data_IF_577807878144
#
_entry.id   IF_577807878144
#
_cell.length_a   1.000
_cell.length_b   1.000
_cell.length_c   1.000
_cell.angle_alpha   90.00
_cell.angle_beta   90.00
_cell.angle_gamma   90.00
#
_symmetry.space_group_name_H-M   'P 1'
#
loop_
_entity.id
_entity.type
_entity.pdbx_description
1 polymer ?
#
# COMPACT_ATOMS: atom_id res chain seq x y z
N UNK A 1 -0.28 -17.21 -4.84
CA UNK A 1 0.05 -15.75 -4.91
C UNK A 1 0.85 -15.68 -6.61
N UNK A 2 0.43 -14.68 -6.87
CA UNK A 2 1.33 -14.09 -8.07
C UNK A 2 2.70 -13.74 -8.27
N UNK A 3 3.56 -13.98 -8.41
CA UNK A 3 4.73 -13.40 -8.47
C UNK A 3 5.02 -12.15 -8.91
N UNK A 4 6.02 -10.74 -8.42
CA UNK A 4 5.67 -9.66 -9.21
C UNK A 4 6.10 -9.68 -10.63
N UNK A 5 5.48 -8.90 -11.25
CA UNK A 5 5.91 -8.93 -13.11
C UNK A 5 6.98 -7.48 -13.31
N UNK A 6 7.92 -8.45 -14.07
CA UNK A 6 9.00 -7.33 -13.79
C UNK A 6 8.91 -6.05 -15.32
N UNK A 7 7.58 -6.51 -16.02
CA UNK A 7 6.94 -5.31 -16.61
C UNK A 7 6.12 -4.19 -16.08
N UNK A 8 6.36 -3.24 -16.84
CA UNK A 8 5.67 -2.02 -16.51
C UNK A 8 5.19 -1.41 -17.28
N UNK A 9 4.22 -0.70 -16.84
CA UNK A 9 3.54 -0.02 -17.88
C UNK A 9 4.45 1.06 -18.95
N UNK A 10 3.46 1.13 -20.05
CA UNK A 10 4.63 2.10 -21.27
C UNK A 10 4.58 3.57 -20.71
N UNK A 11 6.19 3.50 -20.90
CA UNK A 11 6.61 5.44 -21.16
C UNK A 11 6.79 5.43 -19.35
N UNK A 12 6.71 4.29 -18.27
CA UNK A 12 6.96 4.48 -16.98
C UNK A 12 8.42 4.64 -16.88
N UNK A 13 9.05 5.54 -16.15
CA UNK A 13 10.22 6.27 -15.59
C UNK A 13 10.39 5.97 -14.25
N UNK A 14 9.34 6.16 -13.32
CA UNK A 14 9.62 6.01 -11.99
C UNK A 14 8.57 4.85 -11.07
N UNK A 15 9.03 3.90 -10.73
CA UNK A 15 8.16 2.96 -9.54
C UNK A 15 7.78 3.66 -8.46
N UNK A 16 6.60 3.64 -7.98
CA UNK A 16 6.52 4.07 -6.21
C UNK A 16 5.90 2.69 -6.23
N UNK A 17 7.21 1.84 -5.53
CA UNK A 17 6.81 0.69 -4.30
C UNK A 17 6.76 1.07 -3.17
N UNK A 18 5.61 0.26 -2.50
CA UNK A 18 5.10 0.63 -0.90
C UNK A 18 4.43 -0.72 -0.10
N UNK A 19 4.27 -0.43 0.77
CA UNK A 19 3.11 -1.61 1.72
C UNK A 19 2.88 -0.51 2.54
N UNK A 20 1.56 -0.91 3.25
CA UNK A 20 0.70 0.05 4.36
C UNK A 20 0.74 -0.08 5.45
N UNK A 21 0.97 0.93 6.41
CA UNK A 21 1.53 0.77 7.55
C UNK A 21 -0.01 0.67 8.17
N UNK A 22 -0.06 0.73 9.62
CA UNK A 22 -1.29 0.53 10.58
C UNK A 22 -2.05 1.57 10.35
N UNK A 23 -1.41 2.55 9.67
CA UNK A 23 -2.56 3.80 10.17
C UNK A 23 -3.23 4.21 8.25
N UNK A 24 -3.21 3.21 7.49
CA UNK A 24 -3.39 3.04 6.26
C UNK A 24 -2.31 4.09 4.95
N UNK A 25 -1.01 4.55 5.65
CA UNK A 25 -0.67 5.04 4.77
C UNK A 25 0.46 3.61 4.20
N UNK A 26 0.80 4.91 3.18
CA UNK A 26 1.54 4.01 2.36
C UNK A 26 3.08 4.39 2.56
N UNK A 27 3.79 3.08 2.81
CA UNK A 27 5.68 3.04 3.20
C UNK A 27 5.75 3.27 2.11
N UNK A 28 6.84 3.50 1.60
CA UNK A 28 8.22 3.01 0.83
C UNK A 28 8.78 3.60 -0.24
N UNK A 29 9.58 3.76 -1.27
CA UNK A 29 10.19 4.26 -1.87
C UNK A 29 10.01 4.49 -3.49
N UNK A 30 9.96 5.84 -3.99
CA UNK A 30 10.47 5.83 -5.25
C UNK A 30 11.47 5.92 -6.30
N UNK A 31 11.29 4.66 -7.05
CA UNK A 31 12.52 3.74 -8.02
C UNK A 31 12.55 4.15 -9.45
N UNK A 32 13.67 4.80 -10.06
CA UNK A 32 13.89 4.95 -11.28
C UNK A 32 13.55 3.65 -12.21
N UNK A 33 12.98 3.66 -13.26
CA UNK A 33 12.54 2.31 -13.77
C UNK A 33 13.47 1.52 -14.44
N UNK A 34 14.86 2.52 -14.59
CA UNK A 34 16.46 1.35 -14.96
C UNK A 34 16.42 0.64 -13.91
N UNK A 35 15.92 0.81 -12.30
CA UNK A 35 16.69 -0.20 -11.38
C UNK A 35 15.50 -1.49 -10.91
N UNK A 36 14.16 -1.20 -11.89
CA UNK A 36 13.12 -1.77 -10.84
C UNK A 36 13.50 -3.56 -11.93
N UNK A 37 13.98 -3.79 -12.34
CA UNK A 37 14.80 -5.64 -12.09
C UNK A 37 15.47 -5.33 -10.97
N UNK A 38 16.34 -4.90 -10.44
CA UNK A 38 17.33 -5.14 -9.98
C UNK A 38 16.29 -5.11 -8.19
N UNK A 39 15.40 -4.28 -8.62
CA UNK A 39 14.37 -4.25 -7.08
C UNK A 39 13.38 -5.75 -7.21
N UNK A 40 13.29 -5.74 -8.09
CA UNK A 40 12.28 -7.58 -8.13
C UNK A 40 13.54 -8.63 -7.73
N UNK A 41 14.23 -8.33 -7.85
CA UNK A 41 15.17 -9.14 -7.73
C UNK A 41 15.55 -9.43 -5.98
N UNK A 42 15.97 -8.35 -5.36
CA UNK A 42 16.29 -7.78 -4.17
C UNK A 42 16.02 -7.04 -3.24
N UNK A 43 14.56 -6.51 -3.23
CA UNK A 43 13.27 -5.58 -2.92
C UNK A 43 14.24 -4.33 -2.45
N UNK A 44 13.96 -3.44 -2.03
CA UNK A 44 14.32 -2.10 -1.20
C UNK A 44 13.81 -2.23 0.44
N UNK A 45 15.16 -1.79 0.77
CA UNK A 45 14.70 -1.76 2.33
C UNK A 45 14.89 -0.18 2.73
N UNK A 46 13.80 -0.13 4.32
CA UNK A 46 13.13 0.56 5.16
C UNK A 46 13.52 0.20 6.12
N UNK A 47 13.19 0.88 7.67
CA UNK A 47 13.60 0.87 8.71
C UNK A 47 11.86 0.45 8.92
N UNK A 48 11.89 -0.75 9.53
CA UNK A 48 10.86 -1.46 10.31
C UNK A 48 9.92 -0.30 11.16
N UNK A 49 10.75 0.36 12.13
CA UNK A 49 10.19 1.66 12.51
C UNK A 49 8.64 2.45 11.85
N UNK A 50 8.77 2.07 10.76
CA UNK A 50 7.68 2.47 9.78
C UNK A 50 6.31 1.98 10.60
N UNK A 51 6.18 0.67 11.00
CA UNK A 51 5.16 0.05 11.20
C UNK A 51 4.79 0.12 12.63
N UNK A 52 5.21 1.15 13.67
CA UNK A 52 5.37 1.46 14.65
C UNK A 52 4.63 3.00 14.88
N UNK A 53 4.96 3.64 13.56
CA UNK A 53 4.41 5.10 14.11
C UNK A 53 2.55 5.39 13.68
N UNK A 54 2.61 6.25 15.04
CA UNK A 54 1.14 6.46 14.97
C UNK A 54 0.78 7.63 13.75
N UNK A 55 -0.35 8.16 13.69
CA UNK A 55 -0.66 9.47 13.15
C UNK A 55 -0.68 10.52 12.75
N UNK A 56 0.60 10.93 14.07
CA UNK A 56 1.08 12.26 14.22
C UNK A 56 2.42 11.73 13.69
N UNK A 57 3.15 10.46 13.67
CA UNK A 57 4.18 10.14 13.52
C UNK A 57 5.48 9.66 14.66
N UNK A 58 4.96 9.81 15.72
CA UNK A 58 5.31 9.76 16.92
C UNK A 58 5.65 8.44 16.97
N UNK A 59 6.92 7.89 17.11
CA UNK A 59 7.57 6.61 17.18
C UNK A 59 7.20 5.84 18.62
N UNK A 60 6.27 4.71 18.34
CA UNK A 60 6.27 3.40 19.38
C UNK A 60 7.35 2.60 19.94
N UNK A 61 7.37 2.11 20.77
CA UNK A 61 8.49 0.92 21.21
C UNK A 61 7.17 -0.22 21.70
N UNK A 62 8.13 -1.17 20.35
CA UNK A 62 6.97 -2.53 20.22
C UNK A 62 8.55 -3.43 20.49
N UNK A 63 7.81 -4.61 20.68
CA UNK A 63 9.06 -6.13 20.60
C UNK A 63 9.84 -5.95 19.32
N UNK A 64 9.21 -5.44 18.11
CA UNK A 64 10.24 -5.99 16.92
C UNK A 64 10.73 -4.87 16.80
N UNK A 65 10.39 -3.59 16.96
CA UNK A 65 11.32 -2.30 16.85
C UNK A 65 11.31 -0.87 17.70
N UNK A 66 12.49 -1.18 18.27
CA UNK A 66 12.58 0.03 19.97
C UNK A 66 14.39 -0.24 19.52
N UNK A 67 14.48 1.13 20.69
CA UNK A 67 15.98 1.50 20.82
C UNK A 67 16.58 0.05 21.02
N UNK A 68 16.52 -0.34 21.68
CA UNK A 68 17.12 -1.59 21.97
C UNK A 68 17.69 -2.69 20.82
N UNK A 69 16.55 -2.79 19.83
CA UNK A 69 16.82 -3.71 18.72
C UNK A 69 17.38 -2.55 17.73
N UNK A 70 17.54 -1.78 17.82
CA UNK A 70 18.13 -0.92 17.05
C UNK A 70 17.31 -0.56 16.10
N UNK A 71 16.07 -0.61 15.41
CA UNK A 71 15.12 -0.28 14.75
C UNK A 71 15.70 -0.54 13.82
N UNK A 72 15.48 -1.79 13.38
CA UNK A 72 15.94 -3.09 12.29
C UNK A 72 15.63 -2.87 11.36
N UNK A 73 15.68 -2.78 9.39
CA UNK A 73 15.39 -3.04 8.09
C UNK A 73 14.62 -3.71 8.09
N UNK A 74 13.80 -3.61 6.78
CA UNK A 74 12.90 -4.48 6.74
C UNK A 74 13.22 -4.10 4.49
N UNK A 75 12.93 -5.58 3.89
CA UNK A 75 12.86 -5.30 2.36
C UNK A 75 11.33 -5.24 1.74
N UNK A 76 11.31 -4.17 1.19
CA UNK A 76 9.69 -4.32 0.15
C UNK A 76 10.09 -5.33 -1.09
N UNK A 77 9.55 -6.22 -1.25
CA UNK A 77 9.79 -6.79 -2.48
C UNK A 77 8.58 -7.04 -3.14
N UNK A 78 8.33 -6.51 -4.65
CA UNK A 78 7.26 -5.88 -5.63
C UNK A 78 6.36 -7.26 -5.35
N UNK A 79 4.76 -7.16 -5.25
CA UNK A 79 4.05 -7.94 -5.59
C UNK A 79 2.52 -8.30 -6.19
N UNK A 80 2.80 -8.45 -7.73
CA UNK A 80 1.72 -8.34 -8.16
C UNK A 80 2.32 -7.25 -9.05
N UNK A 81 1.57 -6.88 -10.07
CA UNK A 81 1.39 -5.64 -11.55
C UNK A 81 1.63 -4.52 -10.93
N UNK A 82 2.56 -3.36 -11.25
CA UNK A 82 2.73 -2.27 -11.07
C UNK A 82 1.37 -1.46 -12.19
N UNK A 83 0.84 -0.55 -11.85
CA UNK A 83 -0.03 0.23 -11.92
C UNK A 83 -0.20 1.48 -12.67
N UNK A 84 -0.21 2.38 -13.58
CA UNK A 84 -0.13 3.40 -13.91
C UNK A 84 -1.12 4.47 -12.98
N UNK A 85 0.03 5.17 -12.36
CA UNK A 85 -0.70 6.01 -11.49
C UNK A 85 -1.53 7.65 -12.31
N UNK A 86 -2.94 7.58 -12.24
CA UNK A 86 -3.79 8.37 -12.89
C UNK A 86 -3.18 10.02 -13.09
N UNK A 87 -2.78 10.42 -12.57
CA UNK A 87 -2.40 11.58 -12.14
C UNK A 87 -1.01 12.51 -12.06
N UNK A 88 -0.12 11.45 -11.97
CA UNK A 88 1.75 11.57 -12.13
C UNK A 88 1.82 10.79 -13.18
N UNK A 89 2.02 11.73 -14.58
CA UNK A 89 2.37 10.94 -15.47
C UNK A 89 4.02 10.33 -15.89
N UNK A 90 4.12 8.89 -16.59
CA UNK A 90 5.04 8.36 -16.19
C UNK A 90 5.26 7.80 -15.04
N UNK A 91 4.20 7.58 -13.93
CA UNK A 91 4.85 6.86 -12.98
C UNK A 91 3.93 5.93 -12.54
N UNK A 92 4.24 4.46 -12.51
CA UNK A 92 3.53 3.71 -12.03
C UNK A 92 3.54 3.29 -10.02
N UNK A 93 2.52 2.47 -9.56
CA UNK A 93 2.32 2.16 -8.42
C UNK A 93 2.86 0.72 -8.11
N UNK A 94 3.22 0.05 -7.51
CA UNK A 94 3.59 -1.59 -7.51
C UNK A 94 3.18 -1.73 -6.02
N UNK A 95 2.59 -2.52 -5.61
CA UNK A 95 2.41 -3.19 -4.30
C UNK A 95 3.52 -3.78 -3.82
N UNK A 96 3.88 -4.12 -2.18
CA UNK A 96 5.15 -4.30 -1.58
C UNK A 96 4.54 -5.66 -0.90
N UNK A 97 5.29 -6.37 -0.61
CA UNK A 97 5.37 -7.29 0.48
C UNK A 97 6.68 -7.50 1.41
N UNK A 98 6.35 -7.05 2.35
CA UNK A 98 7.35 -6.67 3.32
C UNK A 98 7.96 -7.83 3.85
N UNK A 99 9.04 -8.66 4.08
CA UNK A 99 10.10 -9.30 4.16
C UNK A 99 11.12 -8.74 5.21
N UNK A 100 11.27 -10.21 6.35
CA UNK A 100 12.43 -9.19 7.25
C UNK A 100 13.76 -9.60 6.25
N UNK A 101 14.96 -9.31 7.20
CA UNK A 101 16.29 -9.78 6.82
C UNK A 101 16.84 -11.90 6.58
N UNK A 102 15.79 -11.89 7.48
CA UNK A 102 15.32 -13.39 7.25
C UNK A 102 14.34 -13.68 5.74
N UNK A 103 14.30 -13.09 5.75
CA UNK A 103 13.39 -13.84 4.22
C UNK A 103 12.00 -14.48 4.60
N UNK A 104 12.10 -14.18 5.70
CA UNK A 104 10.46 -14.54 6.17
C UNK A 104 9.17 -12.67 6.33
N UNK A 105 7.63 -13.24 6.27
CA UNK A 105 6.99 -12.22 6.45
C UNK A 105 7.00 -11.20 7.76
N UNK A 106 7.09 -9.55 7.19
CA UNK A 106 7.58 -9.31 8.34
C UNK A 106 5.98 -9.29 9.17
N UNK A 107 5.99 -9.87 11.09
CA UNK A 107 4.76 -10.16 11.27
C UNK A 107 3.61 -8.90 11.85
N UNK A 108 4.50 -8.08 12.02
CA UNK A 108 3.57 -6.48 12.45
C UNK A 108 3.11 -6.03 10.71
N UNK A 109 3.54 -6.49 9.55
CA UNK A 109 2.77 -5.82 8.33
C UNK A 109 1.70 -6.74 7.93
N UNK A 110 0.17 -4.90 8.51
CA UNK A 110 -0.91 -5.70 8.34
C UNK A 110 -1.11 -6.64 6.97
N UNK A 111 -0.80 -6.47 5.95
CA UNK A 111 -0.50 -7.29 4.61
C UNK A 111 -0.13 -9.01 5.17
N UNK A 112 0.87 -9.09 5.35
CA UNK A 112 1.12 -10.19 5.93
C UNK A 112 -0.01 -11.08 7.18
N UNK A 113 -0.29 -10.22 8.09
CA UNK A 113 -1.54 -10.55 8.93
C UNK A 113 -2.98 -10.63 8.37
N UNK A 114 -3.25 -10.09 7.41
CA UNK A 114 -4.41 -10.30 6.43
C UNK A 114 -3.99 -11.96 5.60
N UNK A 115 -3.35 -11.51 5.24
CA UNK A 115 -2.64 -13.32 4.45
C UNK A 115 -2.49 -14.47 5.29
N UNK A 116 -1.96 -14.27 6.77
CA UNK A 116 -2.39 -15.31 8.05
C UNK A 116 -3.72 -15.94 8.29
N UNK A 117 -4.66 -14.90 8.13
CA UNK A 117 -6.08 -14.78 8.57
C UNK A 117 -6.50 -15.86 7.52
N UNK A 118 -6.62 -15.20 6.00
CA UNK A 118 -6.57 -16.12 4.98
C UNK A 118 -6.50 -17.17 4.39
N UNK A 119 -5.28 -17.59 4.94
CA UNK A 119 -4.53 -18.71 4.66
C UNK A 119 -5.13 -19.68 6.15
N UNK A 120 -5.29 -19.27 7.72
CA UNK A 120 -5.99 -19.69 8.07
C UNK A 120 -8.10 -20.38 7.49
N UNK A 121 -8.24 -19.05 7.09
CA UNK A 121 -10.07 -19.46 6.86
C UNK A 121 -9.66 -20.51 5.65
N UNK A 122 -9.01 -20.58 4.57
CA UNK A 122 -8.92 -21.82 3.57
C UNK A 122 -8.04 -23.07 3.94
N UNK A 123 -7.97 -22.92 5.09
CA UNK A 123 -7.33 -24.41 5.97
C UNK A 123 -8.54 -24.92 6.41
N UNK A 124 -9.75 -24.31 6.67
CA UNK A 124 -10.46 -24.17 7.75
C UNK A 124 -12.01 -24.64 6.43
N UNK A 125 -11.77 -24.72 5.13
CA UNK A 125 -12.31 -24.72 4.05
C UNK A 125 -13.31 -23.87 3.73
N UNK A 126 -12.80 -22.35 4.22
CA UNK A 126 -13.85 -21.26 3.49
C UNK A 126 -12.85 -20.46 2.90
N UNK A 127 -13.89 -19.97 1.13
CA UNK A 127 -13.25 -19.17 0.35
C UNK A 127 -13.64 -17.69 0.82
N UNK A 128 -13.06 -16.66 1.43
CA UNK A 128 -13.11 -15.23 1.16
C UNK A 128 -13.10 -14.36 0.28
N UNK A 129 -14.44 -13.90 0.64
CA UNK A 129 -14.74 -12.45 -0.83
C UNK A 129 -14.61 -11.31 0.12
N UNK A 130 -13.95 -10.24 -0.08
CA UNK A 130 -14.36 -8.74 0.09
C UNK A 130 -14.43 -7.72 -0.85
N UNK A 131 -15.51 -7.34 -0.57
CA UNK A 131 -15.30 -6.05 -1.25
C UNK A 131 -15.24 -4.06 -0.20
N UNK A 132 -14.06 -3.39 -0.68
CA UNK A 132 -14.24 -2.01 0.05
C UNK A 132 -15.39 -1.15 -0.48
N UNK A 133 -16.24 -0.49 0.44
CA UNK A 133 -16.81 0.27 0.06
C UNK A 133 -16.26 1.79 0.59
N UNK A 134 -15.85 2.73 -0.34
CA UNK A 134 -15.33 3.89 0.54
C UNK A 134 -16.61 4.67 -0.02
N UNK A 135 -16.88 5.63 1.61
CA UNK A 135 -17.85 6.46 1.67
C UNK A 135 -16.87 8.18 1.73
N UNK A 136 -17.59 9.00 0.91
CA UNK A 136 -16.62 10.27 1.02
C UNK A 136 -17.89 11.17 0.78
N UNK A 137 -17.27 12.75 1.21
CA UNK A 137 -17.97 13.92 0.68
C UNK A 137 -16.81 14.51 -0.18
N UNK A 138 -17.73 15.05 -1.27
CA UNK A 138 -17.62 15.92 -2.30
C UNK A 138 -17.36 17.25 -1.44
N UNK A 139 -16.27 17.89 -1.16
CA UNK A 139 -16.37 19.40 -0.93
C UNK A 139 -16.11 20.36 -1.93
N UNK A 140 -16.37 21.24 -1.49
CA UNK A 140 -16.37 22.38 -2.50
C UNK A 140 -14.37 23.40 -2.01
N UNK A 141 -13.61 23.72 -2.60
CA UNK A 141 -12.72 23.89 -2.11
C UNK A 141 -12.24 25.25 -1.72
N UNK A 142 -13.07 26.00 -1.58
CA UNK A 142 -13.07 27.62 -1.00
C UNK A 142 -14.31 27.65 0.13
N UNK A 143 -15.37 26.85 0.38
CA UNK A 143 -16.07 26.70 1.03
C UNK A 143 -15.86 25.70 2.17
N UNK A 144 -15.46 24.55 1.76
CA UNK A 144 -14.91 23.31 2.75
C UNK A 144 -16.61 22.82 2.95
N UNK A 145 -17.57 23.67 2.54
CA UNK A 145 -19.10 22.49 2.43
C UNK A 145 -19.57 21.95 1.22
N UNK A 146 -20.00 20.43 1.36
CA UNK A 146 -20.55 19.96 0.40
C UNK A 146 -21.39 21.00 -0.68
N UNK A 147 -20.43 19.90 -1.82
CA UNK A 147 -20.51 20.97 -3.44
C UNK A 147 -22.00 20.67 -3.67
N UNK A 148 -23.03 20.27 -2.72
CA UNK A 148 -24.30 19.98 -3.18
C UNK A 148 -25.08 19.77 -2.42
N UNK A 149 -26.14 20.07 -1.98
CA UNK A 149 -26.88 20.12 -1.33
C UNK A 149 -27.94 19.11 -1.38
N UNK A 150 -28.06 18.71 -2.74
CA UNK A 150 -29.03 18.17 -3.17
C UNK A 150 -28.87 16.54 -2.72
N UNK A 151 -30.45 16.07 -2.13
CA UNK A 151 -30.68 14.60 -2.02
C UNK A 151 -30.61 13.73 -3.02
N UNK A 152 -29.62 13.13 -3.67
CA UNK A 152 -29.72 12.32 -4.92
C UNK A 152 -28.69 11.17 -4.78
N UNK A 153 -30.04 10.51 -3.92
CA UNK A 153 -29.29 9.27 -3.78
C UNK A 153 -28.53 8.41 -4.77
N UNK A 154 -27.72 7.55 -5.28
CA UNK A 154 -27.48 7.07 -6.75
C UNK A 154 -27.60 7.58 -8.37
N UNK A 155 -27.62 8.83 -8.00
CA UNK A 155 -27.88 9.55 -9.52
C UNK A 155 -26.72 9.35 -10.04
N UNK A 156 -26.76 8.86 -11.33
CA UNK A 156 -26.11 9.07 -12.38
C UNK A 156 -25.90 9.88 -13.32
N UNK A 157 -26.62 10.97 -13.16
CA UNK A 157 -25.82 12.14 -12.96
C UNK A 157 -25.18 13.34 -12.61
N UNK A 158 -25.09 12.42 -10.99
CA UNK A 158 -23.77 12.78 -10.49
C UNK A 158 -22.67 12.32 -10.72
N UNK A 159 -23.07 11.22 -11.03
CA UNK A 159 -21.47 10.39 -11.08
C UNK A 159 -20.69 10.71 -12.07
N UNK A 160 -20.79 11.80 -13.23
CA UNK A 160 -19.62 12.00 -14.43
C UNK A 160 -19.50 13.23 -13.84
N UNK A 161 -19.78 13.99 -12.87
CA UNK A 161 -19.08 15.18 -11.48
C UNK A 161 -17.87 14.59 -10.93
N UNK A 162 -17.12 13.47 -10.76
CA UNK A 162 -16.46 12.33 -10.46
C UNK A 162 -15.70 12.02 -10.96
N UNK A 163 -15.88 11.83 -12.33
CA UNK A 163 -14.45 11.82 -13.76
C UNK A 163 -13.48 12.93 -13.71
#
# INVERSE_FOLDING_TARGET
MNAATTELPAGTHTVVLGVGDMNGIMRGKRIPASNWSTVCDNGVTISLAVFALDMTCDLWDTPYTNFDTGHPDFHIFPHGPAYPVPWEDGVAFCFGRAEGTDHKPVPIDPRNALIRVLDRAQAMGYEVKIGAELEFFLLDPETLKPRDSGIQVYSLARAAELE
#
